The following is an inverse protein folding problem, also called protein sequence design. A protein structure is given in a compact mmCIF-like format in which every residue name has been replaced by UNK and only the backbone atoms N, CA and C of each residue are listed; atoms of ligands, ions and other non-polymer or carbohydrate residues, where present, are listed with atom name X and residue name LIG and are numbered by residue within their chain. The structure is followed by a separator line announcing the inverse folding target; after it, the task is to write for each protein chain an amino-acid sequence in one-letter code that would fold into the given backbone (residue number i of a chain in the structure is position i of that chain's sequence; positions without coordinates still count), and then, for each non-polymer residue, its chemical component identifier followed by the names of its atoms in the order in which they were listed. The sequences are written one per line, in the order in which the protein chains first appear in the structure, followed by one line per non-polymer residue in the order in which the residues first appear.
data_IF_534910253709
#
_entry.id   IF_534910253709
#
_cell.length_a   1.000
_cell.length_b   1.000
_cell.length_c   1.000
_cell.angle_alpha   90.00
_cell.angle_beta   90.00
_cell.angle_gamma   90.00
#
_symmetry.space_group_name_H-M   'P 1'
#
loop_
_entity.id
_entity.type
_entity.pdbx_description
1 polymer ?
#
# COMPACT_ATOMS: atom_id res chain seq x y z
N UNK A 1 4.85 -0.91 22.09
CA UNK A 1 5.44 -1.30 20.35
C UNK A 1 6.36 -2.57 21.06
N UNK A 2 6.12 -3.40 20.15
CA UNK A 2 6.57 -5.14 20.06
C UNK A 2 7.66 -4.51 19.66
N UNK A 3 8.69 -5.85 20.06
CA UNK A 3 10.25 -5.73 19.24
C UNK A 3 9.91 -6.07 17.53
N UNK A 4 8.86 -7.37 16.82
CA UNK A 4 8.59 -6.66 15.50
C UNK A 4 8.31 -5.76 15.23
N UNK A 5 7.69 -4.86 15.86
CA UNK A 5 6.83 -3.59 15.51
C UNK A 5 8.39 -2.91 15.17
N UNK A 6 9.24 -2.76 16.50
CA UNK A 6 10.42 -1.83 16.14
C UNK A 6 11.52 -2.53 14.90
N UNK A 7 11.50 -3.89 14.60
CA UNK A 7 12.64 -4.40 13.55
C UNK A 7 11.79 -3.91 12.54
N UNK A 8 10.53 -4.06 12.53
CA UNK A 8 9.94 -3.80 10.75
C UNK A 8 9.81 -2.58 10.80
N UNK A 9 10.01 -1.60 11.39
CA UNK A 9 10.16 0.36 11.26
C UNK A 9 11.44 0.47 11.11
N UNK A 10 12.65 0.20 11.46
CA UNK A 10 14.01 0.11 11.17
C UNK A 10 14.07 -0.37 10.10
N UNK A 11 13.63 -1.73 9.28
CA UNK A 11 13.99 -2.24 8.04
C UNK A 11 13.24 -1.97 7.65
N UNK A 12 12.14 -0.67 7.47
CA UNK A 12 11.61 -0.11 6.45
C UNK A 12 12.07 1.13 5.80
N UNK A 13 12.91 1.47 7.09
CA UNK A 13 13.48 2.70 6.85
C UNK A 13 14.62 2.73 6.38
N UNK A 14 15.81 2.16 6.37
CA UNK A 14 17.08 1.80 5.69
C UNK A 14 16.11 1.63 4.07
N UNK A 15 15.73 -0.11 4.05
CA UNK A 15 14.83 0.00 2.64
C UNK A 15 14.53 0.85 2.00
N UNK A 16 13.76 1.48 2.98
CA UNK A 16 13.14 2.56 2.34
C UNK A 16 13.98 3.69 1.26
N UNK A 17 14.69 3.88 2.21
CA UNK A 17 15.87 5.12 1.62
C UNK A 17 16.68 4.59 0.57
N UNK A 18 17.48 2.83 0.90
CA UNK A 18 17.80 2.58 -0.60
C UNK A 18 17.06 2.23 -1.71
N UNK A 19 15.81 2.07 -1.61
CA UNK A 19 14.36 1.60 -2.50
C UNK A 19 14.34 3.19 -3.46
N UNK A 20 14.62 4.40 -2.81
CA UNK A 20 14.26 5.63 -3.21
C UNK A 20 15.43 6.23 -3.87
N UNK A 21 16.91 6.13 -3.18
CA UNK A 21 17.98 6.19 -4.04
C UNK A 21 18.03 5.66 -5.58
N UNK A 22 17.30 4.02 -5.55
CA UNK A 22 17.36 3.50 -6.50
C UNK A 22 16.21 3.13 -7.25
N UNK A 23 15.19 3.87 -7.10
CA UNK A 23 13.59 4.10 -7.24
C UNK A 23 13.59 2.65 -7.64
N UNK A 24 13.66 1.48 -6.69
CA UNK A 24 13.13 0.67 -7.00
C UNK A 24 14.11 -0.71 -7.60
N UNK A 25 15.11 -0.18 -8.26
CA UNK A 25 15.71 -0.94 -9.60
C UNK A 25 16.11 -2.12 -8.49
N UNK A 26 16.71 -2.22 -7.47
CA UNK A 26 17.66 -3.43 -6.45
C UNK A 26 16.43 -3.89 -5.76
N UNK A 27 15.53 -3.68 -4.73
CA UNK A 27 14.51 -4.33 -4.61
C UNK A 27 13.08 -4.20 -4.57
N UNK A 28 12.82 -4.77 -6.53
CA UNK A 28 11.66 -4.02 -7.02
C UNK A 28 10.95 -5.61 -6.20
N UNK A 29 10.92 -6.44 -6.00
CA UNK A 29 10.05 -7.54 -6.15
C UNK A 29 10.20 -8.29 -4.30
N UNK A 30 9.36 -8.56 -3.64
CA UNK A 30 9.29 -9.12 -2.62
C UNK A 30 8.29 -10.67 -2.60
N UNK A 31 8.52 -11.94 -2.43
CA UNK A 31 7.73 -12.88 -2.51
C UNK A 31 7.25 -13.46 -4.22
N UNK A 32 7.70 -12.24 -5.09
CA UNK A 32 7.46 -12.32 -6.69
C UNK A 32 6.72 -11.13 -6.92
N UNK A 33 6.11 -10.68 -5.46
CA UNK A 33 5.18 -9.23 -5.57
C UNK A 33 6.15 -8.00 -5.67
N UNK A 34 5.78 -7.21 -6.78
CA UNK A 34 6.37 -5.64 -6.94
C UNK A 34 6.68 -5.07 -6.05
N UNK A 35 7.59 -4.03 -5.66
CA UNK A 35 7.16 -3.58 -4.17
C UNK A 35 7.10 -1.84 -4.38
N UNK A 36 6.61 -1.58 -3.86
CA UNK A 36 5.89 -0.20 -4.08
C UNK A 36 6.52 0.95 -2.57
N UNK A 37 7.08 1.96 -2.88
CA UNK A 37 7.34 3.11 -1.63
C UNK A 37 5.96 3.30 -2.02
N UNK A 38 5.05 3.78 -0.73
CA UNK A 38 3.84 4.69 -0.55
C UNK A 38 4.14 6.02 0.02
N UNK A 39 4.13 6.98 -0.39
CA UNK A 39 3.78 8.45 0.67
C UNK A 39 2.56 9.25 0.44
N UNK A 40 2.15 8.96 1.69
CA UNK A 40 0.82 9.31 1.97
C UNK A 40 1.16 10.75 3.10
N UNK A 41 0.03 11.42 3.23
CA UNK A 41 0.12 12.42 3.92
C UNK A 41 -0.49 11.73 5.64
N UNK A 42 0.01 12.62 6.73
CA UNK A 42 0.24 12.05 7.89
C UNK A 42 -1.41 12.98 8.41
N UNK A 43 -1.98 11.57 8.86
CA UNK A 43 -3.22 12.57 9.10
C UNK A 43 -3.63 13.80 10.55
N UNK A 44 -2.43 13.34 11.51
CA UNK A 44 -2.40 14.47 12.42
C UNK A 44 -1.51 15.08 12.10
N UNK A 45 -0.50 15.26 10.94
CA UNK A 45 0.57 16.28 11.27
C UNK A 45 0.84 16.91 10.15
N UNK A 46 0.44 16.38 9.12
CA UNK A 46 0.78 17.00 7.62
C UNK A 46 1.58 16.41 6.98
N UNK A 47 2.47 15.63 7.74
CA UNK A 47 3.62 15.42 7.19
C UNK A 47 3.40 14.39 6.03
N UNK A 48 4.62 14.53 4.91
CA UNK A 48 4.88 13.67 4.29
C UNK A 48 5.48 12.22 4.94
N UNK A 49 4.83 11.15 5.26
CA UNK A 49 5.48 9.51 5.29
C UNK A 49 5.36 8.51 4.61
N UNK A 50 6.48 7.71 4.23
CA UNK A 50 6.96 7.12 3.12
C UNK A 50 6.66 5.57 3.88
N UNK A 51 6.45 4.82 3.11
CA UNK A 51 6.06 3.24 3.77
C UNK A 51 6.82 2.47 2.58
N UNK A 52 7.28 1.19 2.68
CA UNK A 52 7.26 0.17 1.34
C UNK A 52 6.44 -0.73 1.56
N UNK A 53 6.09 -1.23 0.67
CA UNK A 53 4.66 -2.34 0.68
C UNK A 53 4.82 -3.41 -0.70
N UNK A 54 4.15 -4.36 -0.29
CA UNK A 54 4.48 -5.12 -1.93
C UNK A 54 2.83 -5.03 -2.28
N UNK A 55 2.51 -4.98 -3.65
CA UNK A 55 1.61 -5.24 -4.26
C UNK A 55 1.21 -6.58 -4.80
N UNK A 56 0.19 -7.47 -4.16
CA UNK A 56 -0.46 -8.40 -4.70
C UNK A 56 -1.04 -8.20 -6.71
N UNK A 57 -1.92 -7.30 -6.83
CA UNK A 57 -2.27 -7.01 -7.50
C UNK A 57 -2.15 -5.90 -8.38
N UNK A 58 -1.31 -5.68 -9.73
CA UNK A 58 -1.17 -4.55 -10.26
C UNK A 58 -1.70 -4.62 -11.90
N UNK A 59 -2.08 -3.69 -12.38
CA UNK A 59 -1.60 -3.41 -13.62
C UNK A 59 -1.21 -2.27 -13.96
N UNK A 60 -1.40 -1.88 -15.58
CA UNK A 60 -1.14 -0.18 -15.99
C UNK A 60 -1.90 1.28 -15.59
N UNK A 61 -3.09 0.59 -14.92
CA UNK A 61 -3.59 1.80 -14.64
C UNK A 61 -4.54 1.57 -12.97
N UNK A 62 -3.85 0.84 -11.94
CA UNK A 62 -3.76 0.92 -11.01
C UNK A 62 -2.95 -0.17 -9.97
N UNK A 63 -3.20 0.16 -8.91
CA UNK A 63 -2.30 -0.69 -7.94
C UNK A 63 -2.84 -1.14 -6.31
N UNK A 64 -2.57 -2.36 -6.61
CA UNK A 64 -3.91 -3.05 -5.18
C UNK A 64 -2.58 -3.50 -3.69
N UNK A 65 -3.76 -2.47 -2.85
CA UNK A 65 -2.73 -3.24 -1.58
C UNK A 65 -3.40 -3.56 -0.66
N UNK A 66 -3.08 -4.43 0.35
CA UNK A 66 -3.41 -4.74 1.72
C UNK A 66 -3.35 -4.37 2.82
N UNK A 67 -4.03 -3.81 3.45
CA UNK A 67 -3.64 -3.16 4.51
C UNK A 67 -3.86 -4.29 5.82
N UNK A 68 -2.91 -5.08 5.53
CA UNK A 68 -2.96 -6.92 6.36
C UNK A 68 -1.95 -6.83 7.98
N UNK A 69 -1.52 -5.74 7.83
CA UNK A 69 -0.09 -5.59 8.85
C UNK A 69 -0.10 -6.56 9.90
N UNK A 70 0.75 -7.77 8.91
CA UNK A 70 0.83 -8.92 9.50
C UNK A 70 -0.31 -10.10 10.31
N UNK A 71 -1.47 -9.26 10.34
CA UNK A 71 -2.87 -9.75 10.47
C UNK A 71 -3.01 -9.22 11.74
N UNK A 72 -2.16 -7.98 12.40
CA UNK A 72 -2.29 -7.10 13.23
C UNK A 72 -3.92 -7.11 13.73
N UNK A 73 -4.04 -6.84 14.63
CA UNK A 73 -5.87 -6.39 14.83
C UNK A 73 -6.04 -4.67 14.74
N UNK A 74 -4.67 -4.21 14.90
CA UNK A 74 -4.90 -2.75 14.02
C UNK A 74 -4.45 -2.13 12.89
N UNK A 75 -5.39 -1.40 12.51
CA UNK A 75 -4.63 -0.57 11.08
C UNK A 75 -3.64 -0.24 10.56
N UNK A 76 -2.41 -0.61 9.92
CA UNK A 76 -1.21 0.13 10.03
C UNK A 76 -1.18 1.48 9.75
N UNK A 77 -0.98 2.65 9.65
CA UNK A 77 -1.15 4.28 10.18
C UNK A 77 -0.99 4.35 8.57
N UNK A 78 -0.17 3.88 7.61
CA UNK A 78 -0.55 4.52 6.01
C UNK A 78 -1.89 4.45 5.31
N UNK A 79 -2.30 2.82 5.88
CA UNK A 79 -3.97 3.19 5.44
C UNK A 79 -4.68 4.13 6.73
N UNK A 80 -4.74 4.68 7.47
CA UNK A 80 -5.39 5.81 8.00
C UNK A 80 -5.18 6.83 7.88
N UNK A 81 -3.82 6.95 7.07
CA UNK A 81 -3.66 8.66 6.24
C UNK A 81 -4.09 8.72 5.08
N UNK A 82 -4.10 7.36 4.01
CA UNK A 82 -4.85 7.44 3.22
C UNK A 82 -6.27 7.58 3.44
N UNK A 83 -6.81 6.75 4.20
CA UNK A 83 -8.73 6.97 4.63
C UNK A 83 -8.57 8.73 4.51
N UNK A 84 -7.99 9.86 5.61
CA UNK A 84 -7.86 10.74 5.67
C UNK A 84 -7.58 11.97 4.51
N UNK A 85 -7.01 11.21 3.98
CA UNK A 85 -5.70 11.72 2.78
C UNK A 85 -5.99 11.46 1.44
N UNK A 86 -6.47 11.10 0.70
CA UNK A 86 -6.80 9.97 -0.40
C UNK A 86 -5.64 10.55 -1.61
N UNK A 87 -5.23 11.50 -1.46
CA UNK A 87 -4.20 11.73 -3.01
C UNK A 87 -2.87 11.27 -2.14
N UNK A 88 -2.12 10.08 -2.95
CA UNK A 88 -1.03 9.59 -2.60
C UNK A 88 0.01 9.86 -3.71
N UNK A 89 1.53 8.95 -3.32
CA UNK A 89 1.91 9.17 -4.67
C UNK A 89 2.62 8.14 -4.26
N UNK A 90 3.09 7.45 -5.42
CA UNK A 90 4.05 6.21 -5.14
C UNK A 90 4.55 5.84 -6.53
N UNK A 91 5.88 5.54 -5.98
CA UNK A 91 7.12 4.84 -6.46
C UNK A 91 7.57 3.55 -6.49
N UNK A 92 7.04 3.11 -8.14
CA UNK A 92 7.03 1.96 -8.36
C UNK A 92 8.33 1.88 -9.85
N UNK A 93 8.93 0.65 -9.83
CA UNK A 93 9.98 0.69 -10.87
C UNK A 93 10.52 1.60 -12.06
N UNK A 94 11.36 2.53 -10.52
CA UNK A 94 11.99 3.51 -11.02
C UNK A 94 11.18 4.72 -11.82
N UNK A 95 9.28 4.58 -10.98
CA UNK A 95 8.70 5.62 -11.55
C UNK A 95 7.57 5.87 -10.31
N UNK A 96 7.61 7.87 -10.59
CA UNK A 96 6.97 8.32 -9.10
C UNK A 96 6.29 8.97 -9.65
N UNK A 97 5.02 8.06 -9.65
CA UNK A 97 3.79 8.77 -9.72
C UNK A 97 2.54 9.47 -8.95
N UNK A 98 1.65 10.17 -9.04
CA UNK A 98 0.10 11.09 -8.21
C UNK A 98 -0.19 9.98 -8.39
N UNK A 99 -0.87 9.75 -7.19
CA UNK A 99 -2.35 8.37 -7.32
C UNK A 99 -3.42 8.94 -6.32
N UNK A 100 -4.45 8.29 -6.45
CA UNK A 100 -6.25 8.67 -5.61
C UNK A 100 -6.10 7.08 -5.06
N UNK A 101 -6.04 7.12 -3.28
CA UNK A 101 -6.62 5.77 -2.80
C UNK A 101 -8.17 6.02 -2.91
N UNK A 102 -8.73 4.20 -2.86
CA UNK A 102 -10.34 4.67 -2.44
C UNK A 102 -9.93 2.95 -1.79
N UNK A 103 -10.86 2.67 -0.90
CA UNK A 103 -11.01 1.17 -0.12
C UNK A 103 -11.60 0.78 -1.40
N UNK A 104 -11.99 -0.64 -1.43
CA UNK A 104 -12.24 -1.49 -1.79
C UNK A 104 -13.83 -1.90 -1.73
N UNK A 105 -14.62 -1.98 -2.16
CA UNK A 105 -16.19 -2.40 -1.39
C UNK A 105 -16.14 -4.01 -1.60
N UNK A 106 -16.97 -4.35 -0.46
CA UNK A 106 -17.37 -5.97 -0.89
C UNK A 106 -17.34 -6.36 -2.13
N UNK A 107 -17.70 -6.51 -2.44
CA UNK A 107 -17.98 -6.84 -4.14
C UNK A 107 -16.65 -6.59 -4.90
N UNK A 108 -15.89 -5.56 -5.18
CA UNK A 108 -14.35 -5.29 -5.32
C UNK A 108 -13.84 -6.41 -4.60
N UNK A 109 -13.37 -6.36 -3.41
CA UNK A 109 -12.95 -7.28 -2.54
C UNK A 109 -13.12 -8.30 -2.99
N UNK A 110 -14.56 -8.88 -3.19
CA UNK A 110 -14.43 -10.48 -3.45
C UNK A 110 -14.10 -10.82 -3.97
N UNK A 111 -14.08 -9.98 -5.32
CA UNK A 111 -13.27 -10.40 -6.90
C UNK A 111 -11.86 -10.61 -6.51
N UNK A 112 -11.43 -9.28 -5.84
CA UNK A 112 -9.81 -9.15 -5.74
C UNK A 112 -8.85 -10.36 -5.19
N UNK A 113 -10.28 -10.76 -3.54
CA UNK A 113 -8.94 -11.77 -2.60
C UNK A 113 -8.59 -13.15 -3.16
N UNK A 114 -9.22 -13.73 -4.33
CA UNK A 114 -8.53 -14.84 -4.76
C UNK A 114 -7.68 -14.75 -5.22
N UNK A 115 -7.21 -13.96 -6.29
CA UNK A 115 -6.02 -13.22 -6.81
C UNK A 115 -5.10 -12.70 -5.98
N UNK A 116 -5.40 -11.91 -4.64
CA UNK A 116 -4.48 -11.63 -3.54
C UNK A 116 -3.74 -12.87 -2.76
N UNK A 117 -4.50 -14.26 -2.73
CA UNK A 117 -4.49 -14.91 -1.95
C UNK A 117 -3.12 -15.63 -2.91
N UNK A 118 -3.69 -16.02 -3.91
CA UNK A 118 -2.97 -16.49 -5.44
C UNK A 118 -1.34 -15.93 -5.40
N UNK A 119 -1.33 -14.81 -5.16
CA UNK A 119 -0.03 -14.07 -5.10
C UNK A 119 0.94 -14.18 -4.24
N UNK A 120 0.11 -14.21 -2.82
CA UNK A 120 0.94 -14.41 -1.46
C UNK A 120 -0.40 -15.18 -0.65
N UNK A 121 -0.32 -16.53 -0.03
CA UNK A 121 -0.74 -16.77 0.62
C UNK A 121 -1.10 -16.66 2.32
N UNK A 122 0.06 -15.70 2.68
CA UNK A 122 0.46 -15.40 3.50
C UNK A 122 -1.14 -13.98 4.56
N UNK A 123 -1.70 -13.48 3.11
CA UNK A 123 -2.46 -12.50 2.93
C UNK A 123 -3.87 -13.11 3.70
N UNK A 124 -4.07 -14.24 3.43
CA UNK A 124 -5.66 -15.54 3.69
C UNK A 124 -5.34 -15.92 5.18
N UNK A 125 -3.81 -15.79 5.90
CA UNK A 125 -3.53 -16.13 7.30
C UNK A 125 -3.54 -15.40 8.02
N UNK A 126 -3.40 -14.33 7.48
CA UNK A 126 -3.45 -12.45 8.17
C UNK A 126 -4.99 -12.39 8.36
N UNK A 127 -5.66 -12.63 7.67
CA UNK A 127 -7.23 -12.93 7.59
C UNK A 127 -8.03 -13.62 9.11
N UNK A 128 -7.47 -14.76 9.03
CA UNK A 128 -7.52 -15.48 9.48
C UNK A 128 -6.96 -15.59 11.53
N UNK A 129 -6.47 -14.66 11.23
CA UNK A 129 -5.62 -14.52 12.57
C UNK A 129 -6.00 -13.20 13.53
N UNK A 130 -7.00 -12.15 12.82
CA UNK A 130 -7.43 -11.32 13.12
C UNK A 130 -9.05 -10.87 12.92
N UNK A 131 -10.16 -10.47 13.88
CA UNK A 131 -11.63 -10.46 13.48
C UNK A 131 -11.62 -9.09 12.70
N UNK A 132 -10.94 -8.21 12.98
CA UNK A 132 -11.06 -7.27 11.78
C UNK A 132 -11.10 -7.49 10.50
N UNK A 133 -11.52 -6.84 9.68
CA UNK A 133 -11.70 -6.70 8.04
C UNK A 133 -10.63 -6.08 7.42
N UNK A 134 -9.61 -7.24 7.14
CA UNK A 134 -8.56 -6.28 6.50
C UNK A 134 -9.01 -5.47 4.95
N UNK A 135 -8.42 -4.00 4.93
CA UNK A 135 -8.95 -3.13 3.91
C UNK A 135 -8.38 -3.66 2.76
N UNK A 136 -8.76 -3.65 1.25
CA UNK A 136 -7.66 -3.91 -0.03
C UNK A 136 -8.14 -2.45 -0.03
N UNK A 137 -7.39 -1.67 -0.36
CA UNK A 137 -7.35 -0.74 -1.18
C UNK A 137 -6.39 0.03 -2.27
N UNK A 138 -7.11 0.51 -3.46
CA UNK A 138 -7.17 0.47 -4.52
C UNK A 138 -6.40 2.04 -5.06
N UNK A 139 -5.49 1.91 -5.81
CA UNK A 139 -4.33 3.12 -6.16
C UNK A 139 -4.79 3.36 -7.68
N UNK A 140 -5.16 4.73 -7.90
CA UNK A 140 -5.69 4.93 -9.41
C UNK A 140 -5.13 6.17 -9.68
N UNK A 141 -5.31 7.06 -11.16
CA UNK A 141 -4.90 7.27 -11.37
C UNK A 141 -5.80 8.73 -10.77
N UNK A 142 -5.06 9.96 -10.26
CA UNK A 142 -6.38 11.22 -9.64
C UNK A 142 -7.23 11.52 -10.60
N UNK A 143 -8.31 11.58 -9.89
CA UNK A 143 -9.78 11.83 -10.10
C UNK A 143 -9.23 13.41 -11.10
N UNK A 144 -9.13 13.99 -12.38
CA UNK A 144 -9.17 15.18 -12.51
C UNK A 144 -10.39 15.47 -12.96
N UNK A 145 -10.19 16.44 -11.71
CA UNK A 145 -11.20 17.40 -11.88
C UNK A 145 -12.01 17.55 -13.24
N UNK A 146 -13.94 17.44 -13.82
CA UNK A 146 -13.65 17.99 -15.10
C UNK A 146 -12.82 19.26 -15.60
N UNK A 147 -11.95 19.07 -16.75
CA UNK A 147 -11.37 20.62 -16.83
C UNK A 147 -11.47 21.54 -17.01
N UNK A 148 -11.47 22.87 -17.33
CA UNK A 148 -12.01 23.95 -17.64
C UNK A 148 -12.62 23.36 -19.00
N UNK A 149 -13.99 24.02 -19.36
CA UNK A 149 -14.38 23.24 -20.45
C UNK A 149 -13.39 24.39 -21.67
N UNK A 150 -12.99 23.23 -22.05
CA UNK A 150 -12.00 23.64 -23.16
C UNK A 150 -12.72 23.40 -24.77
#
# INVERSE_FOLDING_TARGET
MTLKDGLFKAGTGVHGAIFRATKGRLLGRVGGMPVVVLSTTGRKSGKQRSTMLASPVHDDDRIVLVASFGGDDRHPAWFLNLRDHPDVSVTMAGRDRPMRARIADDVEKAELWPRIVEAYSGYGAYQRKTEREIPVVILEAPHEAPGPAS
#
